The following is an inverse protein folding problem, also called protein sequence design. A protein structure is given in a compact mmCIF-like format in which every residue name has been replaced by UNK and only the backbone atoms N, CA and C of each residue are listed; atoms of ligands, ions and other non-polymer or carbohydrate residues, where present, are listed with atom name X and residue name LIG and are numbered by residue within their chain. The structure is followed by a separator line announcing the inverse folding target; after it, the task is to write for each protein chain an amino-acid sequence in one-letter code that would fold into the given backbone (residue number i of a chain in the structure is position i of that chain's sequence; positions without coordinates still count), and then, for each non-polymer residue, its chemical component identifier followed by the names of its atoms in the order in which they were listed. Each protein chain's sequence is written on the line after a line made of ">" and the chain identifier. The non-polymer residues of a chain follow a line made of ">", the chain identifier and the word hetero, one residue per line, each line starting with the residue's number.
data_IF_303564153308
#
_entry.id   IF_303564153308
#
_cell.length_a   1.000
_cell.length_b   1.000
_cell.length_c   1.000
_cell.angle_alpha   90.00
_cell.angle_beta   90.00
_cell.angle_gamma   90.00
#
_symmetry.space_group_name_H-M   'P 1'
#
loop_
_entity.id
_entity.type
_entity.pdbx_description
1 polymer ?
#
# COMPACT_ATOMS: atom_id res chain seq x y z
N UNK A 1 -16.16 13.63 7.99
CA UNK A 1 -16.64 11.91 8.40
C UNK A 1 -17.56 12.07 7.65
N UNK A 2 -17.63 10.30 7.02
CA UNK A 2 -18.83 10.45 6.30
C UNK A 2 -20.38 10.12 7.30
N UNK A 3 -21.11 10.36 6.94
CA UNK A 3 -22.45 10.12 7.59
C UNK A 3 -22.73 7.99 7.94
N UNK A 4 -22.89 8.34 9.13
CA UNK A 4 -22.77 6.52 9.48
C UNK A 4 -24.28 6.27 8.94
N UNK A 5 -25.29 6.89 8.47
CA UNK A 5 -26.54 6.30 7.68
C UNK A 5 -26.37 6.26 5.96
N UNK A 6 -25.12 6.92 5.45
CA UNK A 6 -24.52 6.75 4.27
C UNK A 6 -24.45 5.05 3.72
N UNK A 7 -24.80 4.81 2.81
CA UNK A 7 -25.00 3.35 2.19
C UNK A 7 -23.82 3.24 1.74
N UNK A 8 -22.65 2.37 2.31
CA UNK A 8 -21.27 2.03 1.80
C UNK A 8 -21.45 1.32 0.97
N UNK A 9 -20.33 1.00 -0.14
CA UNK A 9 -20.60 -0.26 -0.94
C UNK A 9 -20.36 -1.74 -0.44
N UNK A 10 -19.21 -1.29 0.38
CA UNK A 10 -19.23 -2.85 0.93
C UNK A 10 -20.46 -3.52 1.93
N UNK A 11 -21.14 -2.64 2.20
CA UNK A 11 -22.27 -2.97 3.46
C UNK A 11 -23.29 -3.24 2.05
N UNK A 12 -23.50 -2.57 1.03
CA UNK A 12 -24.41 -3.00 -0.30
C UNK A 12 -23.96 -4.44 -0.48
N UNK A 13 -22.95 -4.83 -0.86
CA UNK A 13 -22.23 -5.86 -1.88
C UNK A 13 -22.33 -6.79 -0.08
N UNK A 14 -21.94 -6.85 0.95
CA UNK A 14 -22.31 -7.71 2.09
C UNK A 14 -23.51 -8.46 1.86
N UNK A 15 -24.78 -7.62 2.27
CA UNK A 15 -25.66 -7.74 2.44
C UNK A 15 -26.68 -8.19 1.00
N UNK A 16 -25.88 -8.56 0.14
CA UNK A 16 -26.20 -8.77 -1.37
C UNK A 16 -25.31 -10.06 -1.32
N UNK A 17 -24.65 -10.82 -0.49
CA UNK A 17 -24.29 -12.09 -0.03
C UNK A 17 -22.55 -12.28 -0.77
N UNK A 18 -22.33 -11.10 -0.85
CA UNK A 18 -21.05 -11.36 -1.33
C UNK A 18 -19.92 -11.62 -0.07
N UNK A 19 -18.64 -12.17 -0.38
CA UNK A 19 -17.94 -12.34 0.37
C UNK A 19 -16.77 -11.09 0.30
N UNK A 20 -17.02 -10.36 1.51
CA UNK A 20 -16.25 -8.85 1.22
C UNK A 20 -14.74 -8.76 2.17
N UNK A 21 -13.33 -8.14 1.69
CA UNK A 21 -12.49 -7.70 2.70
C UNK A 21 -12.03 -6.48 1.75
N UNK A 22 -11.35 -6.11 2.94
CA UNK A 22 -10.63 -4.49 2.68
C UNK A 22 -8.95 -4.97 3.31
N UNK A 23 -7.86 -4.39 2.24
CA UNK A 23 -6.65 -4.65 2.70
C UNK A 23 -6.11 -2.98 2.65
N UNK A 24 -5.29 -2.69 3.49
CA UNK A 24 -4.47 -1.95 3.21
C UNK A 24 -5.39 0.24 4.13
N UNK A 25 -4.97 0.88 3.26
CA UNK A 25 -5.14 2.08 3.65
C UNK A 25 -6.93 2.28 3.50
N UNK A 26 -7.16 2.94 4.75
CA UNK A 26 -8.72 3.00 4.93
C UNK A 26 -9.24 4.72 5.11
N UNK A 27 -7.95 5.31 5.78
CA UNK A 27 -8.34 6.85 6.16
C UNK A 27 -9.58 7.67 6.28
N UNK A 28 -11.40 6.97 6.11
CA UNK A 28 -12.12 7.41 6.66
C UNK A 28 -12.84 7.76 7.91
N UNK A 29 -12.02 6.75 8.93
CA UNK A 29 -12.77 7.13 10.40
C UNK A 29 -12.45 6.04 11.16
N UNK A 30 -12.07 5.86 12.22
CA UNK A 30 -12.01 5.02 13.12
C UNK A 30 -13.86 4.33 13.63
N UNK A 31 -13.82 3.33 14.81
CA UNK A 31 -14.94 2.77 14.77
C UNK A 31 -16.10 4.08 15.47
N UNK A 32 -17.13 4.20 14.90
CA UNK A 32 -18.39 3.50 14.28
C UNK A 32 -17.69 3.41 12.40
N UNK A 33 -16.78 3.68 12.30
CA UNK A 33 -16.38 4.09 10.51
C UNK A 33 -15.46 3.35 9.84
N UNK A 34 -15.06 2.10 10.74
CA UNK A 34 -14.10 1.33 10.20
C UNK A 34 -14.62 0.72 8.99
N UNK A 35 -13.58 -0.60 8.59
CA UNK A 35 -13.56 -1.26 7.17
C UNK A 35 -14.92 -2.33 7.98
N UNK A 36 -14.61 -2.54 8.64
CA UNK A 36 -15.42 -4.22 9.25
C UNK A 36 -17.24 -2.97 9.62
N UNK A 37 -17.89 -1.92 10.11
CA UNK A 37 -18.81 -1.63 10.36
C UNK A 37 -19.35 -1.09 8.59
N UNK A 38 -18.55 -1.11 7.82
CA UNK A 38 -18.81 -0.38 6.65
C UNK A 38 -19.01 -1.66 5.76
N UNK A 39 -19.28 -3.09 6.04
CA UNK A 39 -19.44 -3.98 5.64
C UNK A 39 -18.58 -4.61 5.03
N UNK A 40 -17.41 -4.49 5.45
CA UNK A 40 -15.90 -5.66 5.44
C UNK A 40 -16.36 -6.64 6.22
N UNK A 41 -16.34 -8.00 5.53
CA UNK A 41 -15.90 -9.34 6.75
C UNK A 41 -14.69 -9.57 6.88
N UNK A 42 -13.58 -9.10 6.46
CA UNK A 42 -11.94 -9.19 6.94
C UNK A 42 -11.41 -7.71 6.36
N UNK A 43 -10.72 -7.14 7.23
CA UNK A 43 -10.00 -5.97 7.40
C UNK A 43 -8.50 -5.89 8.05
N UNK A 44 -7.49 -5.99 7.42
CA UNK A 44 -5.96 -5.68 7.24
C UNK A 44 -5.44 -4.73 6.56
N UNK A 45 -4.48 -3.94 8.02
CA UNK A 45 -4.38 -4.46 9.18
C UNK A 45 -4.91 -4.33 10.40
N UNK A 46 -5.99 -2.69 10.14
CA UNK A 46 -6.95 -2.12 10.32
C UNK A 46 -6.37 -1.00 10.83
N UNK A 47 -6.07 -0.18 10.31
CA UNK A 47 -5.55 1.22 10.71
C UNK A 47 -6.08 2.26 9.96
N UNK A 48 -6.39 3.09 10.45
CA UNK A 48 -7.13 4.37 9.92
C UNK A 48 -6.80 5.17 9.42
N UNK A 49 -5.50 5.28 9.50
CA UNK A 49 -4.28 6.47 9.02
C UNK A 49 -4.35 6.57 7.70
N UNK A 50 -3.60 7.97 7.13
CA UNK A 50 -3.49 7.72 5.73
C UNK A 50 -2.49 7.11 5.13
N UNK A 51 -1.51 6.85 5.56
CA UNK A 51 -0.07 6.00 5.51
C UNK A 51 -0.09 4.81 6.22
N UNK A 52 0.96 4.00 5.84
CA UNK A 52 1.83 3.07 7.23
C UNK A 52 1.69 3.94 8.21
N UNK A 53 1.43 3.22 9.43
CA UNK A 53 1.66 3.52 10.75
C UNK A 53 2.65 4.24 11.09
N UNK A 54 3.84 3.47 11.15
CA UNK A 54 5.66 3.55 11.40
C UNK A 54 6.33 3.96 9.98
N UNK A 55 6.20 3.41 9.62
CA UNK A 55 6.90 2.97 8.11
C UNK A 55 6.45 1.97 6.77
N UNK A 56 7.26 2.60 6.03
CA UNK A 56 7.11 1.18 4.75
C UNK A 56 7.43 -0.11 5.21
N UNK A 57 8.40 -0.07 6.12
CA UNK A 57 9.46 -1.21 5.98
C UNK A 57 9.31 -1.54 7.42
N UNK A 58 9.06 -3.04 8.14
CA UNK A 58 8.78 -3.21 9.17
C UNK A 58 9.96 -3.21 10.20
N UNK A 59 9.85 -2.82 11.70
CA UNK A 59 8.34 -3.28 11.94
C UNK A 59 8.08 -2.18 12.20
N UNK A 60 6.27 -2.53 12.10
CA UNK A 60 5.16 -1.03 11.23
C UNK A 60 4.74 -0.83 13.28
N UNK A 61 4.37 -1.70 13.95
CA UNK A 61 3.78 -1.65 15.35
C UNK A 61 2.22 -1.38 15.64
N UNK A 62 1.83 -2.26 14.25
CA UNK A 62 0.23 -2.10 14.37
C UNK A 62 -0.22 -3.13 15.21
N UNK A 63 -1.23 -2.77 15.86
CA UNK A 63 -2.22 -3.50 17.62
C UNK A 63 -3.16 -4.40 16.87
N UNK A 64 -3.38 -4.86 15.33
CA UNK A 64 -4.73 -5.72 14.97
C UNK A 64 -4.03 -7.34 15.80
N UNK A 65 -4.38 -7.81 16.24
CA UNK A 65 -4.08 -9.58 16.44
C UNK A 65 -3.96 -10.09 15.50
N UNK A 66 -4.74 -10.23 14.61
CA UNK A 66 -5.03 -11.19 13.31
C UNK A 66 -3.57 -10.25 12.59
N UNK A 67 -3.56 -9.32 12.71
CA UNK A 67 -1.89 -9.03 11.56
C UNK A 67 -0.67 -8.85 12.34
N UNK A 68 -0.17 -9.98 12.32
CA UNK A 68 1.36 -10.34 13.02
C UNK A 68 2.29 -9.36 12.31
N UNK A 69 3.23 -8.54 13.33
CA UNK A 69 4.42 -7.90 12.90
C UNK A 69 5.09 -8.36 11.88
N UNK A 70 5.82 -7.73 10.79
CA UNK A 70 6.61 -8.36 10.18
C UNK A 70 8.16 -9.13 9.71
N UNK A 71 8.90 -9.45 9.58
CA UNK A 71 10.21 -9.63 9.75
C UNK A 71 11.25 -7.96 9.37
N UNK A 72 11.88 -7.66 9.80
CA UNK A 72 12.80 -6.60 9.93
C UNK A 72 12.93 -6.48 8.59
N UNK A 73 12.60 -5.30 7.70
CA UNK A 73 12.82 -4.74 6.41
C UNK A 73 11.40 -5.28 5.74
N UNK A 74 10.69 -6.45 5.92
CA UNK A 74 9.70 -6.74 4.74
C UNK A 74 8.95 -5.15 4.63
N UNK A 75 8.62 -5.31 3.34
CA UNK A 75 7.45 -4.09 2.63
C UNK A 75 6.28 -4.25 3.04
N UNK A 76 5.27 -3.43 3.40
CA UNK A 76 4.21 -3.22 3.75
C UNK A 76 3.38 -3.87 2.65
N UNK A 77 3.76 -3.30 1.41
CA UNK A 77 2.63 -3.59 0.37
C UNK A 77 3.08 -5.14 -0.26
N UNK A 78 4.34 -5.83 -0.29
CA UNK A 78 4.60 -6.85 0.07
C UNK A 78 3.30 -7.61 0.95
N UNK A 79 3.65 -7.55 2.14
CA UNK A 79 2.93 -8.05 2.98
C UNK A 79 1.21 -8.31 2.74
N UNK A 80 0.40 -6.68 2.58
CA UNK A 80 -0.66 -7.18 2.11
C UNK A 80 -1.06 -7.52 0.66
N UNK A 81 -0.17 -7.71 0.02
CA UNK A 81 -0.43 -8.43 -1.40
C UNK A 81 -0.76 -10.17 -0.81
N UNK A 82 0.34 -10.51 0.08
CA UNK A 82 0.42 -11.69 0.45
C UNK A 82 -1.02 -12.21 1.23
N UNK A 83 -1.44 -11.35 2.18
CA UNK A 83 -2.70 -10.97 3.22
C UNK A 83 -3.90 -11.11 2.24
N UNK A 84 -3.80 -10.14 1.15
CA UNK A 84 -4.94 -10.52 0.45
C UNK A 84 -4.94 -11.55 -0.97
N UNK A 85 -4.05 -12.26 -1.48
CA UNK A 85 -3.60 -13.20 -2.26
C UNK A 85 -4.47 -14.59 -0.88
N UNK A 86 -3.75 -14.75 0.19
CA UNK A 86 -4.18 -15.29 1.37
C UNK A 86 -5.96 -15.90 1.40
N UNK A 87 -6.24 -14.60 1.31
CA UNK A 87 -7.55 -14.34 1.76
C UNK A 87 -8.43 -14.83 -0.14
N UNK A 88 -7.70 -14.51 -0.95
CA UNK A 88 -8.73 -14.75 -2.18
C UNK A 88 -8.42 -16.63 -2.13
N UNK A 89 -7.55 -17.46 -2.11
CA UNK A 89 -7.56 -18.66 -1.82
C UNK A 89 -8.53 -19.03 -0.91
N UNK A 90 -8.66 -18.90 0.24
CA UNK A 90 -9.26 -19.20 1.18
C UNK A 90 -10.61 -18.76 1.36
N UNK A 91 -11.13 -17.99 0.73
CA UNK A 91 -12.52 -17.35 0.77
C UNK A 91 -13.62 -18.33 0.45
N UNK A 92 -14.35 -18.23 0.20
CA UNK A 92 -16.05 -19.45 0.31
C UNK A 92 -16.14 -19.06 -1.34
N UNK A 93 -15.88 -20.02 -2.17
CA UNK A 93 -15.60 -19.83 -3.63
C UNK A 93 -17.47 -20.02 -4.31
N UNK A 94 -18.31 -20.61 -3.52
CA UNK A 94 -19.15 -20.90 -4.03
C UNK A 94 -20.13 -18.47 -3.84
N UNK A 95 -19.45 -17.90 -3.55
CA UNK A 95 -20.03 -16.80 -3.46
C UNK A 95 -19.04 -15.87 -3.76
N UNK A 96 -19.77 -14.52 -4.82
CA UNK A 96 -19.14 -13.56 -5.82
C UNK A 96 -18.46 -13.01 -4.27
N UNK A 97 -17.15 -12.52 -5.00
CA UNK A 97 -16.55 -11.50 -3.64
C UNK A 97 -16.29 -10.12 -3.81
N UNK A 98 -16.28 -9.29 -3.30
CA UNK A 98 -15.53 -7.75 -3.47
C UNK A 98 -14.07 -8.07 -2.33
N UNK A 99 -13.10 -7.65 -3.16
CA UNK A 99 -12.00 -7.37 -2.70
C UNK A 99 -11.38 -5.68 -3.03
N UNK A 100 -11.36 -4.82 -1.68
CA UNK A 100 -10.91 -3.34 -1.49
C UNK A 100 -9.74 -3.89 -1.26
N UNK A 101 -8.75 -3.28 -2.07
CA UNK A 101 -7.18 -3.12 -2.01
C UNK A 101 -6.59 -1.85 -2.60
N UNK A 102 -6.67 -1.24 -1.36
CA UNK A 102 -6.01 0.19 -0.99
C UNK A 102 -4.56 0.08 -0.73
N UNK A 103 -3.62 0.28 -1.47
CA UNK A 103 -2.53 0.52 -1.19
C UNK A 103 -1.83 1.73 -0.50
N UNK A 104 -0.81 1.88 0.92
CA UNK A 104 0.02 2.90 1.26
C UNK A 104 0.72 3.28 0.22
N UNK A 105 1.09 2.78 -0.36
CA UNK A 105 2.16 3.83 -1.73
C UNK A 105 0.90 4.63 -2.67
N UNK A 106 1.32 5.73 -3.05
CA UNK A 106 3.08 6.44 -2.50
C UNK A 106 2.64 7.22 -1.82
N UNK A 107 1.88 7.29 -0.38
CA UNK A 107 2.26 8.42 0.54
C UNK A 107 3.32 8.76 1.55
N UNK A 108 3.26 10.28 1.47
CA UNK A 108 4.46 10.70 2.30
C UNK A 108 4.39 10.06 4.03
N UNK A 109 5.50 10.02 4.83
CA UNK A 109 6.97 9.75 4.28
C UNK A 109 7.10 8.96 3.55
N UNK A 110 8.05 8.98 2.37
CA UNK A 110 8.49 7.62 1.51
C UNK A 110 9.53 6.68 2.22
N UNK A 111 9.09 5.57 2.16
CA UNK A 111 9.73 4.17 2.25
C UNK A 111 9.98 3.15 0.84
N UNK A 112 11.10 2.41 0.35
CA UNK A 112 11.02 1.79 -0.11
C UNK A 112 12.27 0.71 0.28
N UNK A 113 12.31 -0.68 -0.48
CA UNK A 113 13.10 -1.63 -0.50
C UNK A 113 14.35 -1.18 -1.04
N UNK A 114 15.65 -1.12 -0.30
CA UNK A 114 16.90 -0.48 -0.84
C UNK A 114 17.25 -1.17 -2.01
N UNK A 115 16.90 -2.46 -2.31
CA UNK A 115 17.35 -3.01 -3.44
C UNK A 115 16.33 -2.10 -4.54
N UNK A 116 15.78 -2.03 -4.87
CA UNK A 116 14.63 -0.93 -5.52
C UNK A 116 15.35 0.40 -5.18
N UNK A 117 15.17 0.64 -4.69
CA UNK A 117 16.10 2.45 -4.66
C UNK A 117 17.46 2.34 -5.44
N UNK A 118 17.95 1.86 -5.37
CA UNK A 118 19.10 1.41 -5.51
C UNK A 118 19.66 1.14 -7.27
N UNK A 119 18.25 0.37 -7.99
CA UNK A 119 18.22 0.02 -8.77
C UNK A 119 17.67 1.39 -9.81
N UNK A 120 17.09 2.15 -8.80
CA UNK A 120 16.17 3.34 -9.78
C UNK A 120 17.19 4.46 -9.65
N UNK A 121 18.31 4.78 -8.84
CA UNK A 121 19.47 4.93 -8.29
C UNK A 121 20.37 4.80 -10.00
N UNK A 122 20.55 3.95 -9.87
CA UNK A 122 21.47 3.87 -11.19
C UNK A 122 20.55 3.59 -12.77
N UNK A 123 19.64 3.26 -12.66
CA UNK A 123 18.61 4.37 -13.85
C UNK A 123 18.54 5.45 -14.03
N UNK A 124 18.12 6.41 -12.85
CA UNK A 124 18.29 7.61 -12.89
C UNK A 124 19.75 8.30 -12.90
N UNK A 125 20.91 8.09 -12.94
CA UNK A 125 22.46 7.95 -13.29
C UNK A 125 22.73 7.94 -14.20
N UNK A 126 22.46 6.89 -15.10
CA UNK A 126 22.00 6.51 -16.27
C UNK A 126 21.37 7.20 -17.63
N UNK A 127 20.01 7.59 -17.36
CA UNK A 127 19.55 8.77 -17.92
C UNK A 127 19.55 10.41 -17.13
N UNK A 128 20.41 10.29 -16.71
CA UNK A 128 20.91 12.52 -16.41
C UNK A 128 21.48 12.67 -17.42
N UNK A 129 21.28 13.35 -18.17
CA UNK A 129 22.09 14.51 -19.02
C UNK A 129 23.39 14.89 -18.32
N UNK A 130 24.45 14.32 -19.21
CA UNK A 130 25.76 14.93 -18.69
C UNK A 130 26.35 16.52 -18.31
N UNK A 131 24.87 17.51 -19.31
CA UNK A 131 24.48 18.68 -19.05
C UNK A 131 23.89 19.25 -17.89
N UNK A 132 23.62 18.33 -16.86
CA UNK A 132 22.65 18.35 -15.84
C UNK A 132 24.11 18.68 -14.75
N UNK A 133 23.92 20.41 -13.53
CA UNK A 133 24.67 20.50 -12.88
C UNK A 133 25.04 19.61 -12.30
N UNK A 134 26.49 19.26 -11.86
CA UNK A 134 26.61 18.31 -10.42
C UNK A 134 25.69 18.10 -9.27
N UNK A 135 25.59 19.44 -9.13
CA UNK A 135 24.85 19.85 -7.69
C UNK A 135 23.72 19.11 -7.56
N UNK A 136 22.54 19.57 -8.93
CA UNK A 136 21.49 19.22 -8.65
C UNK A 136 21.87 17.75 -9.36
N UNK A 137 22.67 16.98 -10.19
CA UNK A 137 22.42 15.51 -9.84
C UNK A 137 23.01 14.93 -8.81
N UNK A 138 23.89 15.41 -7.90
CA UNK A 138 23.99 14.44 -6.46
C UNK A 138 22.92 14.94 -5.63
N UNK A 139 22.05 15.77 -5.98
CA UNK A 139 20.82 16.09 -4.62
C UNK A 139 19.87 14.96 -5.17
N UNK A 140 19.54 14.78 -6.78
CA UNK A 140 18.53 13.69 -7.26
C UNK A 140 19.14 12.44 -7.00
N UNK A 141 20.22 12.02 -7.09
CA UNK A 141 20.49 10.76 -6.68
C UNK A 141 20.67 10.40 -4.80
N UNK A 142 20.82 11.59 -3.94
CA UNK A 142 20.68 11.47 -2.74
C UNK A 142 19.55 11.47 -1.90
N UNK A 143 18.22 12.18 -3.07
CA UNK A 143 16.84 12.37 -2.59
C UNK A 143 16.40 11.12 -2.11
N UNK A 144 16.01 11.41 -0.75
CA UNK A 144 14.70 10.47 -0.43
C UNK A 144 13.11 10.45 -0.65
N UNK A 145 13.26 11.99 -0.63
CA UNK A 145 11.84 13.12 -1.34
C UNK A 145 12.04 13.66 -2.61
N UNK A 146 10.92 13.59 -3.26
CA UNK A 146 11.10 14.17 -4.52
C UNK A 146 11.34 15.71 -4.55
N UNK A 147 12.52 15.96 -4.90
CA UNK A 147 12.47 17.40 -5.42
C UNK A 147 11.47 17.94 -5.82
N UNK A 148 10.81 19.39 -4.89
CA UNK A 148 9.72 20.18 -5.81
C UNK A 148 9.92 20.48 -7.50
N UNK A 149 9.03 19.77 -7.84
CA UNK A 149 8.82 19.46 -9.36
C UNK A 149 9.43 19.06 -10.60
N UNK A 150 10.10 18.02 -9.49
CA UNK A 150 10.76 16.54 -10.29
C UNK A 150 10.01 15.10 -9.59
N UNK A 151 9.34 15.24 -9.47
CA UNK A 151 8.68 13.86 -8.91
C UNK A 151 9.02 11.90 -8.99
N UNK A 152 9.34 12.58 -10.87
CA UNK A 152 9.44 11.59 -11.77
C UNK A 152 11.38 11.00 -12.03
N UNK A 153 11.31 11.86 -10.56
CA UNK A 153 13.28 11.89 -10.56
C UNK A 153 12.83 11.22 -9.42
N UNK A 154 12.53 10.63 -8.71
CA UNK A 154 12.94 10.20 -6.91
C UNK A 154 12.81 8.71 -7.06
N UNK A 155 14.36 8.13 -6.81
CA UNK A 155 14.46 6.86 -6.80
C UNK A 155 13.49 6.01 -5.67
N UNK A 156 13.47 6.76 -4.72
CA UNK A 156 12.49 6.40 -3.39
C UNK A 156 11.24 6.10 -3.99
N UNK A 157 10.52 6.98 -4.89
CA UNK A 157 9.25 7.06 -5.62
C UNK A 157 9.03 6.00 -6.16
N UNK A 158 10.04 5.76 -7.50
CA UNK A 158 10.09 5.08 -7.77
C UNK A 158 10.02 3.71 -7.49
N UNK A 159 10.91 3.24 -6.63
CA UNK A 159 10.65 2.27 -5.73
C UNK A 159 9.26 1.62 -5.18
N UNK A 160 8.80 2.96 -4.77
CA UNK A 160 7.27 2.27 -4.21
C UNK A 160 6.62 2.21 -5.15
N UNK A 161 6.81 2.84 -6.68
CA UNK A 161 5.19 2.56 -8.06
C UNK A 161 5.82 1.07 -8.03
N UNK A 162 7.08 0.38 -7.74
CA UNK A 162 7.66 -0.73 -8.09
C UNK A 162 6.68 -1.67 -7.45
N UNK A 163 7.23 -1.81 -5.74
CA UNK A 163 6.45 -2.55 -4.92
C UNK A 163 4.65 -2.23 -5.03
N UNK A 164 4.26 -1.48 -5.38
CA UNK A 164 2.70 -1.03 -5.91
C UNK A 164 2.39 -2.12 -6.64
N UNK A 165 3.09 -2.00 -8.13
CA UNK A 165 2.78 -3.04 -9.39
C UNK A 165 3.21 -4.37 -9.17
N UNK A 166 4.08 -4.95 -8.53
CA UNK A 166 4.14 -5.97 -8.03
C UNK A 166 3.38 -6.37 -7.01
N UNK A 167 2.79 -5.93 -6.45
CA UNK A 167 1.77 -6.30 -5.53
C UNK A 167 0.41 -6.40 -6.20
N UNK A 168 -0.19 -5.80 -7.13
CA UNK A 168 -0.93 -6.10 -7.96
C UNK A 168 -1.16 -6.99 -8.71
N UNK A 169 0.41 -6.99 -9.19
CA UNK A 169 0.78 -8.30 -9.80
C UNK A 169 0.35 -10.10 -9.03
N UNK A 170 0.76 -9.95 -8.16
CA UNK A 170 0.71 -10.96 -7.37
C UNK A 170 -0.64 -11.51 -7.09
N UNK A 171 -1.89 -10.28 -6.92
CA UNK A 171 -3.04 -10.56 -6.68
C UNK A 171 -3.70 -10.81 -8.12
N UNK A 172 -3.33 -10.32 -9.16
CA UNK A 172 -3.77 -10.46 -10.07
C UNK A 172 -3.49 -12.10 -11.04
N UNK A 173 -2.41 -12.80 -10.55
CA UNK A 173 -2.25 -14.33 -10.46
C UNK A 173 -2.45 -15.24 -9.45
N UNK A 174 -3.22 -14.44 -8.66
CA UNK A 174 -4.19 -15.08 -7.49
C UNK A 174 -5.79 -15.54 -8.29
N UNK A 175 -6.12 -14.75 -9.08
CA UNK A 175 -7.64 -14.51 -10.03
C UNK A 175 -8.04 -15.91 -10.78
#
# INVERSE_FOLDING_TARGET
>A
RLAPDLPMLGKVLHNAGYATAHFGKWHLGREPHSPLESGFDSDLPHWWGPGPKSSYLAPWGYTNPQFKEGKPGEHIEDRMAAEAVAWLQQRDRTKPFFLNYWQFSVHAPFGAKPELIERYRKKLGASVDSRTKPDVREKLLASHEPLMGLPQQSPTYAAMVHSLDDAVGSLLDAL
#
